data_IF_249185565004
#
_entry.id   IF_249185565004
#
_cell.length_a   1.000
_cell.length_b   1.000
_cell.length_c   1.000
_cell.angle_alpha   90.00
_cell.angle_beta   90.00
_cell.angle_gamma   90.00
#
_symmetry.space_group_name_H-M   'P 1'
#
loop_
_entity.id
_entity.type
_entity.pdbx_description
1 polymer ?
#
# COMPACT_ATOMS: atom_id res chain seq x y z
N UNK A 1 8.09 17.23 1.18
CA UNK A 1 8.88 17.20 -0.28
C UNK A 1 7.69 16.87 -0.92
N UNK A 2 7.75 17.75 -2.55
CA UNK A 2 6.94 17.60 -3.22
C UNK A 2 5.74 16.16 -3.73
N UNK A 3 4.58 16.11 -3.70
CA UNK A 3 3.99 14.68 -4.46
C UNK A 3 3.92 14.88 -5.52
N UNK A 4 4.89 14.57 -6.25
CA UNK A 4 5.08 13.95 -8.26
C UNK A 4 4.71 12.39 -8.19
N UNK A 5 3.93 12.00 -7.76
CA UNK A 5 3.35 10.15 -7.64
C UNK A 5 2.42 10.28 -8.39
N UNK A 6 2.09 10.34 -10.08
CA UNK A 6 1.23 10.10 -10.92
C UNK A 6 0.60 8.48 -10.53
N UNK A 7 -0.37 8.49 -10.18
CA UNK A 7 -1.76 7.34 -9.66
C UNK A 7 -1.55 6.41 -10.88
N UNK A 8 -0.96 6.63 -12.00
CA UNK A 8 -0.65 6.03 -13.24
C UNK A 8 0.24 4.90 -13.02
N UNK A 9 1.57 5.45 -12.42
CA UNK A 9 2.76 4.73 -12.31
C UNK A 9 2.53 3.69 -11.11
N UNK A 10 1.62 3.41 -10.75
CA UNK A 10 1.33 2.48 -9.71
C UNK A 10 1.71 0.66 -10.17
N UNK A 11 2.75 0.31 -9.64
CA UNK A 11 3.19 -1.32 -9.86
C UNK A 11 2.77 -2.31 -9.06
N UNK A 12 1.56 -1.76 -8.24
CA UNK A 12 0.65 -2.56 -7.33
C UNK A 12 -0.42 -3.22 -7.84
N UNK A 13 -0.78 -4.81 -8.22
CA UNK A 13 -1.90 -5.38 -8.71
C UNK A 13 -2.80 -4.87 -8.21
N UNK A 14 -3.82 -4.16 -8.37
CA UNK A 14 -5.22 -3.41 -8.39
C UNK A 14 -6.50 -5.02 -8.49
N UNK A 15 -6.06 -6.04 -8.61
CA UNK A 15 -6.56 -6.99 -8.41
C UNK A 15 -7.34 -7.72 -7.21
N UNK A 16 -6.48 -7.01 -6.30
CA UNK A 16 -7.13 -7.29 -4.74
C UNK A 16 -7.77 -6.35 -4.03
N UNK A 17 -8.49 -5.66 -5.24
CA UNK A 17 -9.52 -4.54 -5.05
C UNK A 17 -10.65 -5.33 -4.00
N UNK A 18 -10.99 -5.88 -2.69
CA UNK A 18 -11.65 -6.32 -1.98
C UNK A 18 -12.49 -4.77 -1.26
N UNK A 19 -13.33 -3.66 -2.21
CA UNK A 19 -14.02 -3.11 -1.99
C UNK A 19 -13.58 -1.58 -2.52
N UNK A 20 -14.39 -0.42 -2.42
CA UNK A 20 -13.97 1.13 -2.43
C UNK A 20 -13.19 1.20 -1.75
N UNK A 21 -13.50 1.06 -0.51
CA UNK A 21 -12.82 1.55 0.68
C UNK A 21 -11.13 0.94 0.93
N UNK A 22 -10.52 0.57 -0.51
CA UNK A 22 -8.80 0.20 -0.28
C UNK A 22 -8.26 0.90 -1.29
N UNK A 23 -9.07 1.46 -2.02
CA UNK A 23 -7.90 2.13 -3.23
C UNK A 23 -6.64 3.42 -2.97
N UNK A 24 -7.18 4.20 -1.75
CA UNK A 24 -6.61 4.92 -0.68
C UNK A 24 -5.50 4.32 -0.26
N UNK A 25 -5.88 3.24 0.26
CA UNK A 25 -4.73 2.52 0.78
C UNK A 25 -3.87 1.49 0.19
N UNK A 26 -4.06 0.99 -1.35
CA UNK A 26 -2.62 0.60 -1.75
C UNK A 26 -2.46 1.71 -2.64
N UNK A 27 -2.96 3.07 -2.90
CA UNK A 27 -2.31 4.03 -3.67
C UNK A 27 -1.19 4.31 -2.47
N UNK A 28 -1.28 4.63 -1.56
CA UNK A 28 -0.26 5.14 -0.47
C UNK A 28 0.39 4.15 -0.29
N UNK A 29 0.20 2.43 -0.35
CA UNK A 29 1.44 1.12 -0.10
C UNK A 29 2.13 1.40 -1.59
N UNK A 30 1.63 1.42 -2.81
CA UNK A 30 1.96 1.70 -4.10
C UNK A 30 3.31 3.09 -4.01
N UNK A 31 3.07 4.18 -3.21
CA UNK A 31 3.72 5.11 -3.29
C UNK A 31 5.15 4.96 -2.58
N UNK A 32 4.91 4.61 -1.47
CA UNK A 32 5.67 4.00 -0.20
C UNK A 32 6.91 2.84 -1.16
N UNK A 33 6.36 1.83 -1.48
CA UNK A 33 7.22 1.34 -2.44
C UNK A 33 8.04 1.87 -3.59
N UNK A 34 7.58 2.56 -4.49
CA UNK A 34 8.09 3.67 -5.60
C UNK A 34 9.06 4.61 -4.84
N UNK A 35 9.23 4.76 -3.66
CA UNK A 35 10.14 5.56 -3.02
C UNK A 35 10.97 4.75 -2.35
N UNK A 36 11.07 3.04 -2.48
CA UNK A 36 12.03 2.27 -1.35
C UNK A 36 11.67 2.33 -0.45
N UNK A 37 10.57 2.60 0.45
CA UNK A 37 10.25 2.79 1.73
C UNK A 37 9.11 2.02 1.94
N UNK A 38 8.45 1.89 3.47
CA UNK A 38 7.21 1.31 3.58
C UNK A 38 6.39 1.54 4.44
N UNK A 39 5.06 1.36 4.25
CA UNK A 39 3.86 1.73 4.70
C UNK A 39 3.60 1.59 5.98
N UNK A 40 4.11 2.23 7.30
CA UNK A 40 3.15 1.78 8.41
C UNK A 40 2.13 2.06 8.67
N UNK A 41 1.24 1.49 9.59
CA UNK A 41 -0.29 1.26 9.70
C UNK A 41 -0.52 0.69 10.83
N UNK A 42 -2.22 0.96 11.43
CA UNK A 42 -2.23 0.25 12.82
C UNK A 42 -3.67 -0.62 12.40
N UNK A 43 -3.78 -0.68 11.14
CA UNK A 43 -4.61 -1.61 10.46
C UNK A 43 -3.52 -2.63 9.87
N UNK A 44 -3.39 -3.80 10.75
CA UNK A 44 -3.26 -5.35 10.33
C UNK A 44 -4.28 -6.14 9.49
N UNK A 45 -5.58 -5.57 9.25
CA UNK A 45 -6.49 -6.50 8.15
C UNK A 45 -5.70 -5.67 6.60
N UNK A 46 -5.25 -4.60 6.57
CA UNK A 46 -4.56 -3.82 5.19
C UNK A 46 -3.23 -5.02 5.00
N UNK A 47 -2.46 -5.39 5.93
CA UNK A 47 -1.33 -6.52 5.19
C UNK A 47 -1.95 -7.97 4.94
N UNK A 48 -2.99 -8.05 5.64
CA UNK A 48 -3.95 -9.38 5.25
C UNK A 48 -4.30 -9.90 3.91
N UNK A 49 -5.13 -8.54 3.43
CA UNK A 49 -5.22 -8.35 2.47
C UNK A 49 -4.69 -7.96 0.98
N UNK A 50 -2.92 -7.93 1.10
CA UNK A 50 -2.08 -7.67 0.37
C UNK A 50 -1.67 -9.51 -0.03
N UNK A 51 -1.25 -9.30 -1.51
CA UNK A 51 -1.14 -10.57 -2.01
C UNK A 51 0.38 -10.90 -1.57
N UNK A 52 0.85 -12.23 -0.90
CA UNK A 52 2.30 -12.47 -0.23
C UNK A 52 3.23 -11.48 -0.54
N UNK A 53 3.74 -11.67 -1.45
CA UNK A 53 4.81 -10.58 -2.41
C UNK A 53 4.83 -9.23 -1.56
N UNK A 54 3.46 -8.64 -1.77
CA UNK A 54 3.81 -7.10 -1.20
C UNK A 54 3.09 -6.82 0.21
N UNK A 55 2.82 -7.88 0.75
CA UNK A 55 3.22 -7.47 2.40
C UNK A 55 4.19 -7.25 3.18
N UNK A 56 5.49 -7.50 2.78
CA UNK A 56 6.61 -6.90 3.28
C UNK A 56 6.50 -5.48 2.80
N UNK A 57 5.60 -4.85 2.15
CA UNK A 57 5.37 -3.16 1.75
C UNK A 57 4.71 -2.54 2.93
N UNK A 58 4.48 -3.32 3.96
CA UNK A 58 3.26 -2.79 5.04
C UNK A 58 3.82 -3.62 6.31
N UNK A 59 4.30 -1.99 7.19
CA UNK A 59 4.60 -2.65 8.75
C UNK A 59 3.77 -1.87 9.38
N UNK A 60 2.84 -2.98 9.98
CA UNK A 60 1.73 -2.63 11.21
C UNK A 60 2.53 -3.04 12.76
N UNK A 61 2.14 -1.46 13.06
CA UNK A 61 2.53 -0.92 14.47
C UNK A 61 1.37 -1.24 15.61
N UNK A 62 1.91 -2.26 16.28
CA UNK A 62 1.08 -2.47 17.27
C UNK A 62 1.90 -1.88 18.82
N UNK A 63 1.37 -0.62 19.28
CA UNK A 63 2.29 0.28 20.64
C UNK A 63 2.45 -0.79 21.36
#
# INVERSE_FOLDING_TARGET
MPDTGSLASTTVDTRVLMGHRQVTDLHLTGLAAAHGTRRATFDAGLRDALVPTDRPLVEVWSG
#
